data_IF_463047167965
#
_entry.id   IF_463047167965
#
_cell.length_a   1.000
_cell.length_b   1.000
_cell.length_c   1.000
_cell.angle_alpha   90.00
_cell.angle_beta   90.00
_cell.angle_gamma   90.00
#
_symmetry.space_group_name_H-M   'P 1'
#
loop_
_entity.id
_entity.type
_entity.pdbx_description
1 polymer ?
#
# COMPACT_ATOMS: atom_id res chain seq x y z
N UNK A 1 -0.38 10.48 -27.10
CA UNK A 1 0.97 10.91 -26.53
C UNK A 1 1.04 11.04 -25.04
N UNK A 2 0.66 9.81 -24.09
CA UNK A 2 0.46 9.67 -22.87
C UNK A 2 1.66 9.97 -21.85
N UNK A 3 1.48 11.37 -21.27
CA UNK A 3 2.99 12.27 -20.54
C UNK A 3 3.61 11.93 -19.80
N UNK A 4 5.01 11.27 -19.86
CA UNK A 4 5.53 10.76 -18.60
C UNK A 4 5.82 11.18 -17.42
N UNK A 5 4.54 12.46 -17.31
CA UNK A 5 4.43 13.18 -15.57
C UNK A 5 3.28 12.39 -15.02
N UNK A 6 2.12 11.85 -16.02
CA UNK A 6 0.73 11.50 -15.56
C UNK A 6 1.72 9.98 -14.60
N UNK A 7 2.31 9.44 -15.70
CA UNK A 7 3.14 7.82 -15.06
C UNK A 7 3.46 7.66 -13.74
N UNK A 8 4.27 8.93 -13.67
CA UNK A 8 5.29 9.61 -12.38
C UNK A 8 4.17 10.01 -11.04
N UNK A 9 2.77 10.53 -11.54
CA UNK A 9 1.87 10.72 -10.91
C UNK A 9 1.46 9.84 -10.16
N UNK A 10 0.55 9.01 -10.94
CA UNK A 10 0.45 7.35 -10.78
C UNK A 10 0.76 6.72 -9.68
N UNK A 11 2.16 6.48 -10.52
CA UNK A 11 2.71 5.64 -9.19
C UNK A 11 3.37 6.01 -8.23
N UNK A 12 3.41 7.09 -7.74
CA UNK A 12 3.51 7.94 -6.40
C UNK A 12 2.45 7.79 -5.68
N UNK A 13 1.07 7.44 -6.45
CA UNK A 13 -0.60 7.66 -5.59
C UNK A 13 -0.22 6.20 -5.45
N UNK A 14 0.01 5.25 -6.83
CA UNK A 14 -0.15 3.62 -6.07
C UNK A 14 0.78 3.33 -4.87
N UNK A 15 1.62 3.74 -4.63
CA UNK A 15 2.79 3.79 -3.92
C UNK A 15 2.40 4.23 -2.64
N UNK A 16 1.54 5.24 -2.50
CA UNK A 16 1.25 6.00 -1.04
C UNK A 16 -0.08 4.58 -0.81
N UNK A 17 -0.89 4.49 -1.35
CA UNK A 17 -1.95 3.54 -1.17
C UNK A 17 -1.41 2.02 -0.89
N UNK A 18 -0.29 1.53 -1.63
CA UNK A 18 -0.03 0.18 -1.16
C UNK A 18 0.78 0.61 0.15
N UNK A 19 1.30 1.34 0.67
CA UNK A 19 1.59 1.53 2.32
C UNK A 19 0.37 1.84 3.30
N UNK A 20 -0.62 2.78 2.69
CA UNK A 20 -1.95 2.59 3.37
C UNK A 20 -2.56 1.01 3.26
N UNK A 21 -2.41 0.44 2.88
CA UNK A 21 -2.92 -1.14 2.86
C UNK A 21 -2.46 -1.95 3.62
N UNK A 22 -1.00 -1.98 3.62
CA UNK A 22 -0.01 -2.51 4.52
C UNK A 22 0.22 -1.47 5.81
N UNK A 23 -0.03 -0.86 6.19
CA UNK A 23 -0.47 -0.27 7.46
C UNK A 23 -1.72 -0.60 8.46
N UNK A 24 -2.90 -0.52 7.35
CA UNK A 24 -4.05 -0.76 8.46
C UNK A 24 -4.04 -2.34 8.10
N UNK A 25 -3.11 -2.74 7.68
CA UNK A 25 -2.95 -5.04 8.31
C UNK A 25 -1.62 -4.76 8.67
N UNK A 26 -0.88 -4.70 9.69
CA UNK A 26 0.04 -4.69 10.14
C UNK A 26 0.54 -6.06 9.95
N UNK A 27 -0.31 -7.24 9.71
CA UNK A 27 0.04 -8.76 9.75
C UNK A 27 -0.05 -9.17 8.20
N UNK A 28 -0.14 -7.88 7.11
CA UNK A 28 -0.64 -8.21 6.18
C UNK A 28 1.11 -8.69 5.36
N UNK A 29 1.26 -9.90 5.11
CA UNK A 29 2.45 -9.99 4.36
C UNK A 29 1.96 -11.16 2.73
N UNK A 30 1.82 -9.77 2.09
CA UNK A 30 0.87 -10.25 0.95
C UNK A 30 1.73 -9.96 -0.26
N UNK A 31 1.62 -10.84 -1.36
CA UNK A 31 1.90 -11.24 -2.15
C UNK A 31 1.81 -9.42 -3.61
N UNK A 32 2.60 -9.53 -4.39
CA UNK A 32 2.31 -8.57 -5.65
C UNK A 32 1.33 -9.05 -6.71
N UNK A 33 0.87 -9.74 -6.47
CA UNK A 33 -0.53 -10.20 -6.74
C UNK A 33 -1.76 -10.44 -5.65
N UNK A 34 -1.60 -10.38 -4.47
CA UNK A 34 -2.81 -10.05 -3.93
C UNK A 34 -2.83 -8.75 -3.50
N UNK A 35 -1.64 -7.90 -3.04
CA UNK A 35 -1.56 -6.30 -3.67
C UNK A 35 -2.26 -5.73 -4.85
N UNK A 36 -1.83 -6.31 -6.45
CA UNK A 36 -2.31 -5.66 -7.60
C UNK A 36 -4.03 -5.98 -7.10
N UNK A 37 -4.47 -7.01 -7.16
CA UNK A 37 -5.59 -7.72 -7.07
C UNK A 37 -6.99 -6.91 -6.33
N UNK A 38 -6.16 -6.75 -4.88
CA UNK A 38 -6.57 -5.74 -4.00
C UNK A 38 -7.47 -4.87 -4.86
N UNK A 39 -6.25 -4.32 -5.63
CA UNK A 39 -6.08 -2.53 -6.50
C UNK A 39 -7.30 -2.63 -7.49
N UNK A 40 -7.14 -3.76 -8.22
CA UNK A 40 -8.13 -4.04 -9.27
C UNK A 40 -9.83 -4.19 -9.27
N UNK A 41 -9.81 -5.05 -8.08
CA UNK A 41 -10.77 -4.96 -7.74
C UNK A 41 -11.44 -3.56 -6.77
N UNK A 42 -11.11 -3.18 -5.94
CA UNK A 42 -11.88 -2.13 -5.15
C UNK A 42 -11.58 -0.30 -5.66
N UNK A 43 -10.22 0.04 -6.49
CA UNK A 43 -10.34 1.19 -6.98
C UNK A 43 -10.25 1.80 -8.46
N UNK A 44 -11.10 2.18 -8.58
CA UNK A 44 -11.52 2.97 -10.28
C UNK A 44 -10.34 3.44 -10.94
N UNK A 45 -8.58 3.39 -10.39
CA UNK A 45 -7.49 3.92 -10.80
C UNK A 45 -7.08 2.46 -12.19
N UNK A 46 -7.63 2.91 -13.56
CA UNK A 46 -6.74 2.28 -14.47
C UNK A 46 -5.07 2.06 -14.13
N UNK A 47 -4.52 1.34 -13.24
CA UNK A 47 -3.14 0.94 -13.24
C UNK A 47 -3.30 -0.31 -13.81
N UNK A 48 -1.55 -0.32 -14.07
CA UNK A 48 -1.31 -1.86 -14.96
C UNK A 48 -0.81 -2.55 -14.04
N UNK A 49 -0.62 -4.19 -13.94
CA UNK A 49 0.15 -4.60 -13.07
C UNK A 49 1.55 -4.21 -13.10
N UNK A 50 2.31 -3.32 -14.32
CA UNK A 50 3.28 -2.79 -14.34
C UNK A 50 3.34 -1.37 -13.19
N UNK A 51 2.58 -0.96 -13.44
CA UNK A 51 2.39 0.52 -12.70
C UNK A 51 2.66 0.00 -11.14
N UNK A 52 2.07 -1.07 -10.43
CA UNK A 52 2.17 -1.59 -9.31
C UNK A 52 2.98 -2.00 -8.84
N UNK A 53 3.78 -3.04 -9.63
CA UNK A 53 5.41 -2.81 -9.66
C UNK A 53 6.22 -2.07 -9.29
N UNK A 54 5.99 -1.79 -10.38
CA UNK A 54 6.60 0.06 -10.57
C UNK A 54 7.01 0.48 -8.98
N UNK A 55 6.10 0.54 -8.59
CA UNK A 55 5.43 1.30 -7.52
C UNK A 55 5.80 0.79 -6.21
N UNK A 56 6.18 -1.16 -6.01
CA UNK A 56 6.45 -1.98 -5.18
C UNK A 56 8.27 -1.80 -5.02
N UNK A 57 8.57 -1.91 -6.20
CA UNK A 57 9.90 -1.59 -6.66
C UNK A 57 10.86 -0.12 -6.09
N UNK A 58 9.89 1.22 -6.45
CA UNK A 58 10.37 2.25 -5.54
C UNK A 58 10.53 1.97 -4.20
N UNK A 59 9.41 1.40 -3.17
CA UNK A 59 8.76 1.18 -2.01
C UNK A 59 10.24 0.04 -1.87
N UNK A 60 10.50 -0.30 -2.12
CA UNK A 60 11.73 -1.63 -1.93
C UNK A 60 12.77 -0.82 -1.80
N UNK A 61 13.35 0.12 -2.46
CA UNK A 61 14.65 1.01 -2.51
C UNK A 61 14.68 2.19 -2.00
N UNK A 62 13.58 2.63 -1.65
CA UNK A 62 13.61 3.59 -0.47
C UNK A 62 13.38 3.00 0.95
N UNK A 63 12.79 1.77 1.26
CA UNK A 63 13.46 0.94 1.91
C UNK A 63 12.09 0.71 2.93
N UNK A 64 10.65 1.42 2.78
CA UNK A 64 9.59 1.63 3.29
C UNK A 64 8.67 0.58 3.58
N UNK A 65 9.20 -0.60 2.27
CA UNK A 65 8.39 -1.52 3.03
C UNK A 65 9.71 -3.01 3.12
N UNK A 66 9.21 -3.87 3.18
CA UNK A 66 10.33 -5.42 3.23
C UNK A 66 9.65 -6.61 2.24
N UNK A 67 10.44 -7.13 1.07
CA UNK A 67 10.40 -8.61 1.02
C UNK A 67 10.75 -9.82 1.72
N UNK A 68 10.09 -10.44 1.69
CA UNK A 68 9.85 -11.87 2.47
C UNK A 68 10.98 -12.79 1.56
N UNK A 69 12.09 -13.11 1.40
CA UNK A 69 12.66 -14.26 0.48
C UNK A 69 12.27 -15.61 1.03
N UNK A 70 11.15 -16.04 0.09
CA UNK A 70 10.67 -17.36 0.03
C UNK A 70 11.13 -18.51 -0.77
N UNK A 71 11.81 -19.37 -0.66
CA UNK A 71 12.74 -19.97 -0.92
C UNK A 71 11.79 -21.12 -2.82
N UNK A 72 10.74 -20.61 -2.73
CA UNK A 72 9.33 -21.47 -3.24
C UNK A 72 8.30 -20.73 -3.63
N UNK A 73 8.30 -19.86 -3.08
CA UNK A 73 7.27 -18.75 -3.46
C UNK A 73 7.46 -17.57 -3.97
N UNK A 74 6.17 -17.02 -4.42
CA UNK A 74 6.03 -15.59 -4.45
C UNK A 74 7.14 -14.73 -3.42
N UNK A 75 7.80 -13.67 -3.43
CA UNK A 75 7.89 -13.00 -1.82
C UNK A 75 6.42 -12.11 -1.89
N UNK A 76 6.49 -12.27 -0.24
CA UNK A 76 5.23 -11.22 0.35
C UNK A 76 5.83 -10.34 0.68
N UNK A 77 5.31 -9.26 0.51
CA UNK A 77 5.97 -7.70 0.91
C UNK A 77 5.04 -7.09 2.04
N UNK A 78 5.76 -6.53 3.26
CA UNK A 78 5.13 -6.30 4.43
C UNK A 78 5.93 -4.69 4.59
N UNK A 79 5.45 -4.12 5.36
CA UNK A 79 5.77 -2.86 5.87
C UNK A 79 7.36 -2.59 6.86
N UNK A 80 7.90 -2.14 6.21
CA UNK A 80 9.35 -1.96 7.06
C UNK A 80 9.11 -1.06 8.79
N UNK A 81 8.73 -2.02 9.60
CA UNK A 81 8.85 -1.34 10.98
C UNK A 81 9.97 -0.21 11.51
N UNK A 82 11.09 -0.16 11.18
CA UNK A 82 12.08 0.61 11.31
C UNK A 82 11.47 2.06 10.77
N UNK A 83 10.50 1.64 10.02
CA UNK A 83 10.09 3.20 9.02
C UNK A 83 9.07 4.03 9.46
N UNK A 84 8.20 2.81 10.05
CA UNK A 84 6.88 3.54 10.83
C UNK A 84 6.82 5.02 10.47
N UNK A 85 7.43 5.84 11.49
CA UNK A 85 7.33 6.75 11.70
C UNK A 85 7.21 8.08 10.24
N UNK A 86 8.28 7.89 9.44
CA UNK A 86 8.20 8.47 8.28
C UNK A 86 7.39 8.26 7.34
N UNK A 87 7.16 6.19 7.20
CA UNK A 87 5.53 6.21 6.49
C UNK A 87 4.51 6.71 7.07
N UNK A 88 4.12 6.90 7.98
CA UNK A 88 2.94 8.21 9.04
C UNK A 88 3.34 9.35 8.60
N UNK A 89 4.19 9.99 8.39
CA UNK A 89 4.30 11.11 8.11
C UNK A 89 3.45 11.18 6.63
N UNK A 90 4.28 10.18 5.45
CA UNK A 90 3.91 10.23 3.93
C UNK A 90 2.44 10.26 4.26
N UNK A 91 1.59 9.25 4.97
CA UNK A 91 0.13 9.09 4.92
C UNK A 91 -0.82 10.21 5.30
N UNK A 92 -0.03 11.08 7.00
CA UNK A 92 -0.18 11.81 7.46
C UNK A 92 -0.81 13.59 6.28
N UNK A 93 0.19 13.48 5.32
CA UNK A 93 -0.21 14.48 4.48
C UNK A 93 -1.44 14.65 3.71
N UNK A 94 -1.51 13.26 3.32
CA UNK A 94 -2.51 13.11 2.00
C UNK A 94 -3.88 12.95 2.50
N UNK A 95 -4.47 13.38 3.71
CA UNK A 95 -6.19 12.71 4.36
C UNK A 95 -7.01 14.20 3.88
N UNK A 96 -7.78 13.66 2.63
CA UNK A 96 -8.97 13.73 2.64
C UNK A 96 -9.77 12.60 2.25
N UNK A 97 -10.15 11.84 3.17
CA UNK A 97 -11.65 11.26 3.41
C UNK A 97 -11.36 9.71 2.62
N UNK A 98 -10.77 9.21 3.25
CA UNK A 98 -10.35 7.11 3.21
C UNK A 98 -11.08 7.02 4.63
N UNK A 99 -11.65 7.26 5.49
CA UNK A 99 -12.29 6.93 6.06
C UNK A 99 -13.52 7.27 6.46
N UNK A 100 -14.23 6.48 5.60
CA UNK A 100 -16.21 6.58 5.57
C UNK A 100 -16.28 4.87 5.85
N UNK A 101 -16.01 3.95 6.47
CA UNK A 101 -15.82 2.47 6.96
C UNK A 101 -14.76 2.11 8.16
N UNK A 102 -15.95 2.01 9.37
CA UNK A 102 -15.55 1.11 10.02
C UNK A 102 -14.55 1.55 11.23
N UNK A 103 -14.96 2.80 12.05
CA UNK A 103 -14.92 2.71 13.57
C UNK A 103 -14.11 1.41 14.14
N UNK A 104 -13.11 1.75 14.35
CA UNK A 104 -12.84 1.02 16.21
C UNK A 104 -13.80 1.61 16.88
N UNK A 105 -14.99 1.15 17.20
CA UNK A 105 -16.05 1.94 18.78
C UNK A 105 -16.68 0.70 18.48
N UNK A 106 -16.92 -0.44 19.20
CA UNK A 106 -18.00 -0.97 20.20
C UNK A 106 -16.96 -1.82 21.09
N UNK A 107 -16.61 -1.10 22.27
CA UNK A 107 -16.07 -1.81 23.60
C UNK A 107 -17.09 -1.16 24.83
N UNK A 108 -18.38 -1.22 25.13
CA UNK A 108 -19.25 -0.94 25.69
C UNK A 108 -19.93 -2.33 25.91
N UNK A 109 -20.08 -3.09 27.11
CA UNK A 109 -20.21 -3.25 28.19
C UNK A 109 -22.00 -2.75 28.66
N UNK A 110 -22.63 -3.03 28.73
CA UNK A 110 -24.24 -3.12 29.60
C UNK A 110 -25.11 -2.84 29.14
N UNK A 111 -26.35 -3.88 28.90
CA UNK A 111 -27.14 -3.90 30.15
C UNK A 111 -27.90 -5.56 29.38
#
# INVERSE_FOLDING_TARGET
MKSRNDDGRKQDEAAREILHYLASNPDAEDTLEGIARWWLERRRIELTINEVRDSVEMLLNRGLILASRQRLKAPCYRMNPAKQTEIAKLLERDNPHFLSGSSATDASSSA
#
